data_IF_636592061673
#
_entry.id   IF_636592061673
#
_cell.length_a   1.000
_cell.length_b   1.000
_cell.length_c   1.000
_cell.angle_alpha   90.00
_cell.angle_beta   90.00
_cell.angle_gamma   90.00
#
_symmetry.space_group_name_H-M   'P 1'
#
loop_
_entity.id
_entity.type
_entity.pdbx_description
1 polymer ?
#
# COMPACT_ATOMS: atom_id res chain seq x y z
N UNK A 1 -19.68 41.78 74.21
CA UNK A 1 -18.01 41.57 73.28
C UNK A 1 -17.59 40.81 72.99
N UNK A 2 -17.27 39.73 72.34
CA UNK A 2 -16.75 38.59 71.98
C UNK A 2 -15.37 38.61 71.29
N UNK A 3 -14.14 38.14 71.86
CA UNK A 3 -12.41 38.56 71.36
C UNK A 3 -11.92 37.79 70.20
N UNK A 4 -11.60 39.02 69.42
CA UNK A 4 -11.10 38.98 68.34
C UNK A 4 -10.12 38.02 67.90
N UNK A 5 -9.72 37.24 68.80
CA UNK A 5 -7.95 36.28 68.53
C UNK A 5 -8.84 35.10 67.45
N UNK A 6 -10.14 34.07 68.03
CA UNK A 6 -10.21 33.72 67.08
C UNK A 6 -10.56 33.27 65.47
N UNK A 7 -10.93 34.87 64.85
CA UNK A 7 -11.05 34.97 63.92
C UNK A 7 -9.67 34.73 62.88
N UNK A 8 -8.44 35.39 63.71
CA UNK A 8 -7.12 34.77 63.37
C UNK A 8 -6.63 33.48 62.83
N UNK A 9 -7.09 32.47 63.42
CA UNK A 9 -6.81 31.34 63.27
C UNK A 9 -7.62 30.46 62.26
N UNK A 10 -8.58 30.66 62.08
CA UNK A 10 -9.51 29.75 61.32
C UNK A 10 -9.01 30.99 59.90
N UNK A 11 -8.73 32.16 59.56
CA UNK A 11 -8.15 32.93 58.21
C UNK A 11 -6.75 31.56 57.87
N UNK A 12 -6.28 31.60 58.71
CA UNK A 12 -4.79 31.66 58.29
C UNK A 12 -4.51 29.66 58.06
N UNK A 13 -5.72 28.79 58.55
CA UNK A 13 -5.72 27.32 58.13
C UNK A 13 -6.62 27.13 57.13
N UNK A 14 -7.67 28.46 56.74
CA UNK A 14 -8.16 28.40 55.07
C UNK A 14 -7.31 28.62 54.35
N UNK A 15 -6.45 29.95 54.30
CA UNK A 15 -5.31 30.14 53.53
C UNK A 15 -4.32 29.15 53.28
N UNK A 16 -4.19 28.21 54.34
CA UNK A 16 -2.56 27.55 54.25
C UNK A 16 -3.54 25.86 53.35
N UNK A 17 -4.76 25.82 53.65
CA UNK A 17 -5.64 24.63 53.05
C UNK A 17 -5.97 24.92 51.28
N UNK A 18 -6.29 26.46 50.88
CA UNK A 18 -6.29 26.96 49.95
C UNK A 18 -4.78 26.75 48.96
N UNK A 19 -3.90 27.45 49.80
CA UNK A 19 -2.33 26.99 49.12
C UNK A 19 -2.51 25.88 48.61
N UNK A 20 -2.51 24.66 49.77
CA UNK A 20 -2.19 23.18 49.43
C UNK A 20 -2.88 22.54 48.03
N UNK A 21 -4.24 22.95 48.30
CA UNK A 21 -5.12 21.94 47.04
C UNK A 21 -4.98 23.31 45.70
N UNK A 22 -4.13 24.20 45.46
CA UNK A 22 -3.81 24.94 44.66
C UNK A 22 -2.85 24.38 43.91
N UNK A 23 -1.51 23.73 44.80
CA UNK A 23 -0.22 23.01 44.30
C UNK A 23 -0.88 21.75 43.78
N UNK A 24 -1.56 21.15 44.67
CA UNK A 24 -2.32 19.53 43.72
C UNK A 24 -3.23 19.54 42.41
N UNK A 25 -3.52 21.23 42.27
CA UNK A 25 -4.68 21.42 41.64
C UNK A 25 -3.19 21.40 39.79
N UNK A 26 -2.41 22.09 40.31
CA UNK A 26 -1.27 22.73 39.17
C UNK A 26 -0.41 21.14 38.65
N UNK A 27 -0.94 20.35 39.53
CA UNK A 27 0.28 18.95 39.11
C UNK A 27 -0.92 18.50 38.03
N UNK A 28 -2.09 18.07 38.52
CA UNK A 28 -3.11 17.52 37.91
C UNK A 28 -3.32 18.06 36.50
N UNK A 29 -3.52 19.44 36.42
CA UNK A 29 -3.50 20.55 34.98
C UNK A 29 -2.46 19.93 34.18
N UNK A 30 -1.26 19.88 34.87
CA UNK A 30 0.17 19.61 34.22
C UNK A 30 -0.18 18.05 33.48
N UNK A 31 -0.37 16.92 34.05
CA UNK A 31 -0.36 15.76 33.57
C UNK A 31 -1.77 15.50 32.99
N UNK A 32 -2.96 16.02 33.51
CA UNK A 32 -4.30 16.15 32.21
C UNK A 32 -3.50 17.00 30.60
N UNK A 33 -2.85 17.92 30.47
CA UNK A 33 -2.63 18.40 29.45
C UNK A 33 -1.57 17.47 28.65
N UNK A 34 -0.59 16.61 29.45
CA UNK A 34 0.92 16.15 28.93
C UNK A 34 -0.19 14.78 28.28
N UNK A 35 -1.20 14.19 28.61
CA UNK A 35 -1.71 12.72 28.17
C UNK A 35 -2.87 13.21 27.69
N UNK A 36 -3.30 14.51 27.31
CA UNK A 36 -4.61 14.33 26.12
C UNK A 36 -4.01 15.12 25.31
N UNK A 37 -2.30 15.73 25.19
CA UNK A 37 -1.44 16.11 24.07
C UNK A 37 -1.13 14.57 23.48
N UNK A 38 -0.82 13.84 24.44
CA UNK A 38 -0.13 12.39 23.73
C UNK A 38 -1.05 11.61 23.02
N UNK A 39 -2.33 11.53 23.66
CA UNK A 39 -3.15 10.98 22.83
C UNK A 39 -3.75 11.57 21.65
N UNK A 40 -3.56 13.08 21.31
CA UNK A 40 -4.06 13.33 19.78
C UNK A 40 -2.62 13.04 18.87
N UNK A 41 -1.04 13.57 19.51
CA UNK A 41 -0.44 13.02 18.62
C UNK A 41 -0.47 11.26 18.20
N UNK A 42 -0.78 10.61 19.14
CA UNK A 42 -1.10 9.20 19.13
C UNK A 42 -2.25 8.82 17.78
N UNK A 43 -3.45 9.61 17.93
CA UNK A 43 -4.63 9.23 17.12
C UNK A 43 -4.15 9.73 15.56
N UNK A 44 -3.52 10.68 15.69
CA UNK A 44 -2.72 11.66 14.38
C UNK A 44 -1.59 10.62 13.41
N UNK A 45 -1.05 10.05 14.50
CA UNK A 45 0.17 9.14 13.72
C UNK A 45 -0.63 8.05 13.35
N UNK A 46 -1.06 7.61 14.14
CA UNK A 46 -1.87 6.25 13.90
C UNK A 46 -2.68 6.28 12.33
N UNK A 47 -3.72 7.66 12.31
CA UNK A 47 -4.40 7.90 10.94
C UNK A 47 -2.96 8.03 9.71
N UNK A 48 -2.50 8.70 10.22
CA UNK A 48 -1.04 8.94 9.14
C UNK A 48 0.27 7.28 8.80
N UNK A 49 -0.14 6.61 9.65
CA UNK A 49 0.32 5.45 9.29
C UNK A 49 -0.56 4.38 8.66
N UNK A 50 -1.66 4.56 8.76
CA UNK A 50 -2.55 3.57 8.10
C UNK A 50 -2.38 3.21 6.75
N UNK A 51 -2.01 4.20 6.06
CA UNK A 51 -2.11 4.57 4.68
C UNK A 51 -1.13 3.19 4.01
N UNK A 52 0.57 3.60 4.61
CA UNK A 52 1.67 2.80 4.42
C UNK A 52 1.25 1.56 5.43
N UNK A 53 0.79 1.35 6.08
CA UNK A 53 1.01 -0.18 6.96
C UNK A 53 -0.26 -0.87 5.77
N UNK A 54 -1.16 -0.55 5.23
CA UNK A 54 -2.24 -0.74 4.16
C UNK A 54 -1.50 -1.45 2.91
N UNK A 55 -0.56 -0.45 2.46
CA UNK A 55 0.21 -0.63 1.51
C UNK A 55 0.99 -2.27 1.68
N UNK A 56 1.55 -1.95 2.70
CA UNK A 56 2.21 -3.56 3.17
C UNK A 56 1.51 -4.29 3.25
N UNK A 57 0.48 -4.47 3.58
CA UNK A 57 -0.26 -5.86 3.77
C UNK A 57 -0.76 -6.41 2.52
N UNK A 58 -1.23 -5.27 1.48
CA UNK A 58 -1.32 -5.48 -0.09
C UNK A 58 -0.19 -6.25 -0.58
N UNK A 59 0.76 -5.90 -0.36
CA UNK A 59 1.85 -6.14 -0.87
C UNK A 59 2.02 -7.43 -1.08
N UNK A 60 2.05 -8.02 0.90
CA UNK A 60 1.88 -9.65 1.38
C UNK A 60 1.38 -10.69 0.76
N UNK A 61 -0.11 -10.19 0.57
CA UNK A 61 -1.24 -10.81 0.63
C UNK A 61 -1.40 -10.82 -0.82
N UNK A 62 -0.85 -9.88 -1.81
CA UNK A 62 -0.75 -9.87 -2.94
C UNK A 62 -2.47 -9.99 -3.70
N UNK A 63 -3.04 -9.35 -2.96
CA UNK A 63 -4.76 -9.27 -3.33
C UNK A 63 -4.92 -7.50 -3.91
N UNK A 64 -3.85 -7.00 -4.07
CA UNK A 64 -4.14 -5.61 -4.73
C UNK A 64 -2.97 -5.25 -6.15
N UNK A 65 -4.25 -5.23 -7.06
CA UNK A 65 -3.59 -4.39 -8.64
C UNK A 65 -2.78 -3.56 -8.75
N UNK A 66 -1.82 -3.43 -7.72
CA UNK A 66 -0.39 -2.67 -8.12
C UNK A 66 0.61 -3.40 -7.50
N UNK A 67 1.05 -4.22 -8.66
CA UNK A 67 2.27 -4.56 -9.01
C UNK A 67 3.49 -3.79 -9.25
N UNK A 68 3.40 -2.26 -9.23
CA UNK A 68 4.67 -1.38 -9.06
C UNK A 68 5.41 -1.54 -8.23
N UNK A 69 5.14 -1.60 -6.66
CA UNK A 69 5.68 -2.44 -5.96
C UNK A 69 6.53 -3.64 -5.39
N UNK A 70 5.67 -4.64 -6.25
CA UNK A 70 6.54 -5.76 -6.06
C UNK A 70 7.57 -6.20 -7.42
N UNK A 71 7.76 -5.12 -8.45
CA UNK A 71 8.79 -5.27 -9.37
C UNK A 71 9.87 -5.05 -8.74
N UNK A 72 10.32 -3.82 -8.01
CA UNK A 72 11.42 -3.90 -7.52
C UNK A 72 12.34 -4.54 -6.88
N UNK A 73 11.75 -5.53 -5.72
CA UNK A 73 12.08 -6.44 -4.84
C UNK A 73 12.53 -7.41 -5.85
N UNK A 74 11.33 -8.03 -7.56
CA UNK A 74 11.61 -9.43 -7.52
C UNK A 74 12.79 -9.41 -8.89
N UNK A 75 13.41 -8.13 -9.19
CA UNK A 75 15.07 -8.61 -10.42
C UNK A 75 15.73 -9.04 -9.30
N UNK A 76 16.23 -9.22 -7.79
CA UNK A 76 17.26 -10.05 -7.02
C UNK A 76 16.79 -11.29 -6.66
N UNK A 77 15.50 -11.83 -6.65
CA UNK A 77 15.46 -13.08 -6.40
C UNK A 77 15.00 -13.57 -7.53
N UNK A 78 15.32 -13.35 -8.64
CA UNK A 78 15.48 -13.95 -10.44
C UNK A 78 16.24 -14.68 -10.57
N UNK A 79 17.79 -13.60 -10.11
CA UNK A 79 18.90 -13.83 -9.91
C UNK A 79 19.73 -15.40 -9.39
N UNK A 80 18.38 -15.72 -8.00
CA UNK A 80 18.80 -16.63 -7.14
C UNK A 80 18.19 -17.97 -7.52
N UNK A 81 17.16 -18.26 -8.55
CA UNK A 81 16.41 -19.15 -8.70
C UNK A 81 16.98 -20.17 -9.48
N UNK A 82 17.39 -21.32 -8.85
CA UNK A 82 18.03 -22.57 -9.54
C UNK A 82 16.83 -22.94 -10.11
N UNK A 83 16.68 -23.33 -11.85
CA UNK A 83 15.89 -24.03 -12.39
C UNK A 83 15.56 -25.18 -12.11
N UNK A 84 14.42 -25.69 -11.73
CA UNK A 84 13.57 -27.07 -11.52
C UNK A 84 13.40 -27.46 -12.90
N UNK A 85 14.03 -27.97 -13.49
CA UNK A 85 13.78 -28.59 -14.79
C UNK A 85 12.39 -29.69 -15.15
N UNK A 86 11.92 -29.88 -13.39
CA UNK A 86 10.76 -30.61 -13.56
C UNK A 86 9.59 -30.92 -13.57
N UNK A 87 9.41 -29.28 -13.78
CA UNK A 87 8.10 -28.58 -13.68
C UNK A 87 7.72 -27.44 -15.30
N UNK A 88 6.97 -28.10 -15.87
CA UNK A 88 6.98 -28.03 -17.24
C UNK A 88 5.27 -26.73 -16.96
N UNK A 89 5.49 -25.53 -17.44
CA UNK A 89 4.25 -24.45 -16.74
C UNK A 89 4.31 -24.52 -18.57
N UNK A 90 2.61 -24.45 -18.40
CA UNK A 90 1.51 -23.98 -19.39
C UNK A 90 1.40 -22.56 -19.31
N UNK A 91 1.58 -21.62 -20.09
CA UNK A 91 1.45 -19.83 -20.24
C UNK A 91 0.10 -20.09 -20.98
N UNK A 92 -1.23 -19.54 -20.64
CA UNK A 92 -2.10 -18.97 -21.95
C UNK A 92 -2.30 -17.75 -22.03
N UNK A 93 -2.50 -17.04 -23.11
CA UNK A 93 -2.36 -15.94 -23.14
C UNK A 93 -3.37 -15.46 -24.13
N UNK A 94 -4.55 -14.47 -22.87
CA UNK A 94 -5.82 -13.97 -23.91
C UNK A 94 -5.16 -12.41 -24.07
N UNK A 95 -6.46 -11.92 -25.01
CA UNK A 95 -6.01 -10.81 -25.48
C UNK A 95 -7.51 -10.55 -26.00
N UNK A 96 -7.82 -9.54 -25.25
CA UNK A 96 -9.32 -8.68 -24.98
C UNK A 96 -9.38 -7.34 -25.66
N UNK A 97 -10.14 -6.55 -26.29
CA UNK A 97 -10.36 -5.13 -26.29
C UNK A 97 -11.17 -4.79 -25.94
N UNK A 98 -11.69 -3.36 -25.38
CA UNK A 98 -12.94 -2.40 -25.33
C UNK A 98 -13.69 -2.79 -26.55
N UNK A 99 -14.99 -2.83 -25.89
CA UNK A 99 -16.08 -2.71 -27.00
C UNK A 99 -16.25 -1.28 -28.28
N UNK A 100 -15.95 -0.14 -27.46
CA UNK A 100 -15.83 0.58 -27.86
C UNK A 100 -14.70 0.93 -28.99
N UNK A 101 -13.71 0.21 -28.46
CA UNK A 101 -11.80 0.37 -29.26
C UNK A 101 -12.01 -1.39 -30.56
N UNK A 102 -12.53 -0.96 -32.27
CA UNK A 102 -12.74 -2.14 -32.81
C UNK A 102 -11.58 -2.57 -33.10
N UNK A 103 -10.08 -2.42 -32.33
CA UNK A 103 -8.65 -3.06 -32.85
C UNK A 103 -9.08 -4.33 -32.88
N UNK A 104 -8.40 -5.50 -33.88
CA UNK A 104 -8.31 -6.67 -33.87
C UNK A 104 -7.07 -6.93 -33.27
N UNK A 105 -6.67 -7.15 -31.86
CA UNK A 105 -5.90 -7.54 -31.09
C UNK A 105 -5.91 -9.29 -30.73
N UNK A 106 -4.71 -9.99 -31.50
CA UNK A 106 -5.20 -11.28 -31.08
C UNK A 106 -3.35 -11.73 -30.93
N UNK A 107 -3.50 -12.77 -29.58
CA UNK A 107 -1.94 -13.69 -29.51
C UNK A 107 -2.09 -14.61 -31.27
N UNK A 108 -0.91 -14.59 -31.39
CA UNK A 108 -0.07 -15.42 -32.51
C UNK A 108 -0.42 -16.62 -31.59
N UNK A 109 0.21 -16.90 -30.57
CA UNK A 109 -0.06 -18.44 -29.78
C UNK A 109 -0.22 -18.10 -28.81
N UNK A 110 -1.72 -18.97 -28.85
CA UNK A 110 -2.51 -18.61 -27.76
C UNK A 110 -1.52 -19.35 -26.24
N UNK A 111 -1.44 -20.76 -26.25
CA UNK A 111 -0.58 -21.22 -25.42
C UNK A 111 0.56 -21.91 -25.69
N UNK A 112 1.86 -21.58 -24.75
CA UNK A 112 3.42 -21.68 -24.57
C UNK A 112 3.71 -22.07 -23.70
N UNK A 113 4.54 -23.46 -23.45
CA UNK A 113 5.15 -23.98 -22.45
C UNK A 113 6.12 -24.18 -22.10
N UNK A 114 6.93 -23.41 -21.00
CA UNK A 114 8.10 -22.89 -20.69
C UNK A 114 8.14 -23.80 -19.35
N UNK A 115 9.71 -23.81 -19.09
CA UNK A 115 10.66 -24.46 -17.47
C UNK A 115 10.92 -23.14 -17.27
N UNK A 116 10.75 -22.93 -15.48
CA UNK A 116 11.03 -22.09 -14.82
C UNK A 116 12.65 -21.98 -15.14
N UNK A 117 13.12 -20.59 -15.09
CA UNK A 117 13.95 -20.06 -16.05
C UNK A 117 14.61 -19.51 -17.14
N UNK A 118 13.26 -20.87 -18.16
CA UNK A 118 13.76 -20.23 -19.86
C UNK A 118 12.85 -18.75 -20.22
N UNK A 119 13.50 -18.30 -21.06
CA UNK A 119 13.24 -16.74 -21.60
C UNK A 119 12.27 -17.32 -22.89
N UNK A 120 11.18 -16.69 -22.77
CA UNK A 120 10.01 -17.53 -24.44
C UNK A 120 9.71 -15.95 -24.45
N UNK A 121 9.48 -16.29 -25.94
CA UNK A 121 9.20 -14.57 -26.59
C UNK A 121 7.35 -15.15 -26.94
N UNK A 122 6.89 -14.31 -27.30
CA UNK A 122 5.42 -14.62 -27.65
C UNK A 122 4.98 -12.98 -28.31
N UNK A 123 4.36 -13.32 -30.19
CA UNK A 123 3.93 -12.61 -30.45
C UNK A 123 2.46 -12.11 -30.35
N UNK A 124 2.10 -10.53 -30.52
CA UNK A 124 0.53 -9.99 -31.02
C UNK A 124 0.98 -9.44 -32.36
N UNK A 125 -0.58 -9.66 -32.45
CA UNK A 125 -0.87 -9.07 -34.22
C UNK A 125 -1.79 -8.08 -33.14
N UNK A 126 -1.95 -6.57 -33.93
CA UNK A 126 -2.54 -5.78 -33.81
C UNK A 126 -3.10 -4.48 -34.78
N UNK A 127 -4.47 -5.13 -35.18
CA UNK A 127 -4.80 -4.02 -36.82
C UNK A 127 -5.76 -3.48 -36.49
N UNK A 128 -5.45 -2.18 -36.75
CA UNK A 128 -6.87 -1.06 -36.83
C UNK A 128 -7.55 -0.81 -38.18
N UNK A 129 -8.83 -1.12 -37.97
CA UNK A 129 -9.84 -1.33 -38.76
C UNK A 129 -10.29 -0.10 -39.88
N UNK A 130 -10.30 0.92 -38.47
CA UNK A 130 -10.49 2.38 -38.76
C UNK A 130 -9.82 3.38 -39.62
N UNK A 131 -10.28 4.23 -40.64
CA UNK A 131 -9.53 5.13 -41.10
C UNK A 131 -8.87 6.07 -40.18
N UNK A 132 -9.47 6.25 -38.57
CA UNK A 132 -8.89 7.23 -38.33
C UNK A 132 -7.69 6.67 -36.88
N UNK A 133 -6.70 7.60 -37.01
CA UNK A 133 -5.65 7.08 -35.53
C UNK A 133 -6.40 6.93 -34.33
N UNK A 134 -6.08 5.89 -33.88
CA UNK A 134 -7.02 5.29 -31.87
C UNK A 134 -5.42 5.28 -31.37
N UNK A 135 -6.01 6.01 -30.21
CA UNK A 135 -4.17 5.66 -29.09
C UNK A 135 -5.16 4.83 -28.59
N UNK A 136 -4.68 3.66 -27.97
CA UNK A 136 -4.87 2.76 -26.61
C UNK A 136 -3.96 2.67 -25.97
N UNK A 137 -4.14 2.10 -24.56
CA UNK A 137 -2.93 1.72 -23.05
C UNK A 137 -3.70 0.39 -23.38
N UNK A 138 -2.59 -0.72 -23.47
CA UNK A 138 -2.39 -1.72 -23.47
C UNK A 138 -1.88 -2.32 -21.69
N UNK A 139 -3.13 -2.11 -21.03
CA UNK A 139 -2.67 -3.03 -19.45
C UNK A 139 -2.91 -4.17 -19.46
N UNK A 140 -1.84 -5.70 -18.77
CA UNK A 140 -1.77 -6.66 -18.86
C UNK A 140 -2.13 -7.38 -17.16
N UNK A 141 -3.03 -7.97 -17.23
CA UNK A 141 -2.64 -8.80 -16.38
C UNK A 141 -2.69 -10.07 -15.85
N UNK A 142 -2.10 -10.92 -14.55
CA UNK A 142 -1.37 -12.09 -15.01
C UNK A 142 -1.96 -13.54 -13.96
N UNK A 143 -2.42 -13.97 -14.18
CA UNK A 143 -3.66 -14.94 -13.82
C UNK A 143 -2.94 -16.64 -13.30
N UNK A 144 -3.22 -16.72 -12.28
CA UNK A 144 -3.25 -16.32 -10.76
C UNK A 144 -2.60 -15.43 -10.11
N UNK A 145 -2.99 -15.10 -9.22
CA UNK A 145 -2.15 -13.58 -8.72
C UNK A 145 -0.86 -14.13 -8.03
N UNK A 146 -0.64 -15.29 -7.83
CA UNK A 146 0.73 -15.94 -7.08
C UNK A 146 1.62 -16.05 -7.56
N UNK A 147 1.28 -16.23 -9.03
CA UNK A 147 2.00 -16.46 -10.21
C UNK A 147 2.69 -15.12 -10.58
N UNK A 148 1.90 -13.93 -10.37
CA UNK A 148 2.27 -12.41 -10.90
C UNK A 148 3.71 -11.99 -10.51
N UNK A 149 3.94 -12.63 -9.58
CA UNK A 149 5.20 -12.57 -8.28
C UNK A 149 6.44 -13.20 -9.21
N UNK A 150 6.20 -13.95 -9.82
CA UNK A 150 7.45 -14.98 -10.65
C UNK A 150 7.13 -14.20 -11.93
N UNK A 151 6.14 -14.01 -12.54
CA UNK A 151 6.28 -13.84 -13.98
C UNK A 151 7.00 -12.03 -14.03
N UNK A 152 7.98 -12.29 -14.79
CA UNK A 152 9.15 -11.06 -15.72
C UNK A 152 8.55 -10.89 -17.09
N UNK A 153 7.86 -9.97 -17.41
CA UNK A 153 7.52 -9.30 -18.90
C UNK A 153 8.84 -8.29 -19.49
N UNK A 154 9.96 -8.51 -20.00
CA UNK A 154 10.87 -7.87 -20.35
C UNK A 154 10.38 -7.40 -21.53
N UNK A 155 9.64 -6.15 -21.61
CA UNK A 155 9.05 -5.43 -22.70
C UNK A 155 9.90 -4.61 -23.28
N UNK A 156 10.20 -5.03 -24.87
CA UNK A 156 10.62 -3.56 -25.85
C UNK A 156 9.67 -3.11 -26.64
N UNK A 157 9.45 -2.05 -25.67
CA UNK A 157 7.96 -0.94 -26.46
C UNK A 157 8.28 -0.77 -27.56
N UNK A 158 8.19 -1.20 -29.14
CA UNK A 158 8.13 -0.64 -30.10
C UNK A 158 6.46 -1.10 -31.03
N UNK A 159 5.65 0.12 -30.74
CA UNK A 159 4.53 -0.07 -31.26
C UNK A 159 3.94 1.57 -32.03
N UNK A 160 5.12 1.31 -32.83
CA UNK A 160 4.53 2.40 -34.03
C UNK A 160 3.58 1.86 -34.85
N UNK A 161 2.25 2.03 -35.02
CA UNK A 161 1.20 2.32 -36.06
C UNK A 161 1.47 3.78 -36.50
#
# INVERSE_FOLDING_TARGET
>A
MPPRSLLGLSALSVHAYRSFSRNSQEFRKKTVLYYSGACGVFMLGLGYAGVPLYRIYCAKSGSGSNTEGARVTSSDIVAAMKPVRNRKITVEFSADTYSHMAWNFKPSQRRLTIVPGETALAFYTAKNPTSRPIVGIATYTVLPLEAAKYFNKIQVTFMQA
#
